data_IF_395008587428
#
_entry.id   IF_395008587428
#
_cell.length_a   1.000
_cell.length_b   1.000
_cell.length_c   1.000
_cell.angle_alpha   90.00
_cell.angle_beta   90.00
_cell.angle_gamma   90.00
#
_symmetry.space_group_name_H-M   'P 1'
#
loop_
_entity.id
_entity.type
_entity.pdbx_description
1 polymer ?
#
# COMPACT_ATOMS: atom_id res chain seq x y z
N UNK A 1 8.73 -7.59 -4.17
CA UNK A 1 7.64 -6.81 -4.75
C UNK A 1 6.53 -7.73 -5.14
N UNK A 2 6.40 -8.77 -5.02
CA UNK A 2 5.36 -10.34 -5.53
C UNK A 2 4.45 -10.09 -5.17
N UNK A 3 3.82 -9.82 -4.30
CA UNK A 3 2.74 -9.19 -3.89
C UNK A 3 2.35 -7.85 -4.46
N UNK A 4 2.69 -7.06 -4.05
CA UNK A 4 2.48 -5.76 -5.19
C UNK A 4 2.39 -5.82 -7.11
N UNK A 5 3.10 -6.72 -7.67
CA UNK A 5 3.04 -6.78 -8.74
C UNK A 5 2.09 -7.56 -9.43
N UNK A 6 1.09 -8.71 -8.30
CA UNK A 6 -0.33 -9.44 -8.76
C UNK A 6 -1.17 -8.56 -8.63
N UNK A 7 -1.15 -7.21 -7.80
CA UNK A 7 -2.35 -6.16 -8.03
C UNK A 7 -2.99 -6.15 -9.72
N UNK A 8 -3.89 -6.53 -9.85
CA UNK A 8 -4.54 -5.91 -10.98
C UNK A 8 -5.01 -4.68 -11.69
N UNK A 9 -5.37 -4.11 -10.56
CA UNK A 9 -5.50 -2.35 -10.61
C UNK A 9 -4.00 -1.82 -10.72
N UNK A 10 -3.85 -1.02 -11.80
CA UNK A 10 -2.64 -0.15 -12.03
C UNK A 10 -2.61 0.85 -11.15
N UNK A 11 -3.16 1.42 -10.91
CA UNK A 11 -3.56 2.89 -9.73
C UNK A 11 -2.93 1.98 -8.16
N UNK A 12 -3.64 0.76 -7.89
CA UNK A 12 -3.18 0.62 -6.70
C UNK A 12 -2.05 -0.16 -6.34
N UNK A 13 -1.65 -0.52 -7.41
CA UNK A 13 -0.31 -1.41 -7.73
C UNK A 13 0.53 -0.05 -7.57
N UNK A 14 0.61 0.59 -8.38
CA UNK A 14 1.31 1.83 -8.10
C UNK A 14 1.31 2.76 -6.78
N UNK A 15 0.61 2.90 -6.02
CA UNK A 15 -0.01 3.48 -5.03
C UNK A 15 1.12 2.32 -3.82
N UNK A 16 1.13 1.38 -3.96
CA UNK A 16 1.16 -0.24 -3.13
C UNK A 16 2.71 0.06 -3.14
N UNK A 17 3.43 0.33 -4.43
CA UNK A 17 4.37 0.43 -4.93
C UNK A 17 5.32 1.50 -4.11
N UNK A 18 4.59 2.95 -4.41
CA UNK A 18 4.85 4.02 -3.61
C UNK A 18 5.02 3.76 -2.34
N UNK A 19 3.97 3.20 -1.67
CA UNK A 19 4.05 2.94 -0.14
C UNK A 19 5.01 2.05 0.60
N UNK A 20 5.86 1.44 -0.45
CA UNK A 20 6.36 0.21 -0.19
C UNK A 20 7.83 1.02 -0.29
N UNK A 21 8.18 1.62 -1.45
CA UNK A 21 9.68 2.38 -1.27
C UNK A 21 9.63 3.81 -0.47
N UNK A 22 8.43 4.11 -0.11
CA UNK A 22 8.61 5.60 0.62
C UNK A 22 8.35 5.38 2.02
N UNK A 23 7.73 4.33 2.83
CA UNK A 23 7.55 3.70 3.98
C UNK A 23 8.01 2.75 4.65
N UNK A 24 7.96 2.57 5.58
CA UNK A 24 8.81 0.93 6.24
C UNK A 24 7.94 0.65 6.60
N UNK A 25 7.70 -0.60 6.86
CA UNK A 25 6.73 -1.58 7.36
C UNK A 25 6.27 -0.97 8.82
N UNK A 26 6.72 -0.13 9.28
CA UNK A 26 6.14 0.50 10.88
C UNK A 26 5.33 1.22 10.30
N UNK A 27 5.60 2.10 9.32
CA UNK A 27 4.86 3.20 8.75
C UNK A 27 3.44 2.63 8.32
N UNK A 28 3.93 1.54 7.46
CA UNK A 28 3.19 0.67 7.24
C UNK A 28 1.52 0.23 7.71
N UNK A 29 2.25 -0.43 8.91
CA UNK A 29 1.53 -1.15 9.60
C UNK A 29 0.30 -0.25 10.52
N UNK A 30 1.34 0.87 11.06
CA UNK A 30 0.30 2.19 11.64
C UNK A 30 -1.07 2.48 10.75
N UNK A 31 -0.54 2.97 9.34
CA UNK A 31 -1.31 3.52 8.22
C UNK A 31 -2.64 2.28 8.54
N UNK A 32 -2.35 1.24 7.85
CA UNK A 32 -3.36 -0.20 7.78
C UNK A 32 -4.21 -0.58 8.79
N UNK A 33 -3.68 0.14 10.58
CA UNK A 33 -4.16 0.14 11.50
C UNK A 33 -5.35 0.89 11.74
N UNK A 34 -4.83 2.40 10.97
CA UNK A 34 -5.52 3.79 11.11
C UNK A 34 -6.97 3.96 9.99
N UNK A 35 -7.28 5.23 9.89
CA UNK A 35 -8.30 5.50 8.85
C UNK A 35 -7.40 6.03 7.52
N UNK A 36 -8.26 5.27 6.56
CA UNK A 36 -7.47 5.11 5.10
C UNK A 36 -7.27 6.71 5.00
N UNK A 37 -5.71 7.80 4.51
CA UNK A 37 -5.56 8.74 4.20
C UNK A 37 -6.33 9.65 2.88
N UNK A 38 -7.70 9.75 3.32
CA UNK A 38 -7.88 11.07 2.23
C UNK A 38 -7.35 11.87 1.40
N UNK A 39 -6.21 12.47 1.64
CA UNK A 39 -5.26 12.92 0.45
C UNK A 39 -4.47 12.20 -0.81
N UNK A 40 -4.34 11.23 0.19
CA UNK A 40 -3.64 9.96 -0.66
C UNK A 40 -4.43 9.04 -1.94
N UNK A 41 -5.59 9.06 -1.50
CA UNK A 41 -6.83 8.87 -2.32
C UNK A 41 -7.14 9.14 -2.76
N UNK A 42 -7.53 10.71 -3.05
CA UNK A 42 -7.99 11.92 -4.06
C UNK A 42 -6.70 11.90 -4.87
N UNK A 43 -5.27 11.83 -4.23
CA UNK A 43 -4.19 12.50 -4.89
C UNK A 43 -3.91 11.48 -6.17
N UNK A 44 -3.84 10.18 -5.88
CA UNK A 44 -3.95 8.54 -6.37
C UNK A 44 -4.82 8.18 -7.73
N UNK A 45 -6.27 8.79 -6.85
CA UNK A 45 -7.41 8.47 -7.91
C UNK A 45 -8.08 7.41 -7.34
N UNK A 46 -7.78 6.98 -6.09
CA UNK A 46 -8.29 5.36 -5.25
C UNK A 46 -9.32 5.08 -4.67
N UNK A 47 -9.94 4.23 -4.66
CA UNK A 47 -10.78 4.44 -3.21
C UNK A 47 -10.47 3.59 -1.79
N UNK A 48 -11.04 4.20 -0.73
CA UNK A 48 -10.92 3.50 0.41
C UNK A 48 -10.46 2.22 0.67
N UNK A 49 -10.98 0.58 0.13
CA UNK A 49 -10.66 -0.73 0.10
C UNK A 49 -9.09 -0.72 -1.12
N UNK A 50 -9.09 0.25 -1.80
CA UNK A 50 -8.22 0.21 -2.61
C UNK A 50 -6.66 0.52 -1.88
N UNK A 51 -6.66 1.40 -1.26
CA UNK A 51 -5.78 2.05 -0.19
C UNK A 51 -5.19 1.14 0.72
N UNK A 52 -6.78 0.66 1.19
CA UNK A 52 -6.50 -0.36 2.21
C UNK A 52 -5.26 -1.36 1.96
N UNK A 53 -6.04 -2.18 0.68
CA UNK A 53 -5.55 -3.70 -0.02
C UNK A 53 -3.87 -3.04 -0.47
N UNK A 54 -3.44 -1.99 -0.99
CA UNK A 54 -2.03 -1.27 -1.24
C UNK A 54 -1.61 -1.35 -0.14
N UNK A 55 -1.99 -0.53 0.86
CA UNK A 55 -1.25 -0.48 2.41
C UNK A 55 -0.71 -1.91 2.87
N UNK A 56 -1.90 -2.76 2.99
CA UNK A 56 -2.00 -3.91 3.05
C UNK A 56 -0.77 -5.04 2.47
N UNK A 57 -0.72 -5.10 0.87
CA UNK A 57 0.08 -5.25 0.44
C UNK A 57 1.46 -5.18 0.71
N UNK A 58 1.62 -3.46 0.56
CA UNK A 58 3.01 -3.00 0.52
C UNK A 58 3.40 -3.61 1.52
N UNK A 59 2.96 -3.40 3.03
CA UNK A 59 3.19 -4.29 4.21
C UNK A 59 3.75 -5.51 3.86
N UNK A 60 2.94 -6.38 3.46
CA UNK A 60 2.93 -7.69 3.26
C UNK A 60 4.51 -8.30 2.56
N UNK A 61 4.51 -7.21 1.74
CA UNK A 61 5.85 -7.64 0.59
C UNK A 61 7.33 -7.02 1.28
N UNK A 62 6.92 -6.05 2.13
CA UNK A 62 7.98 -5.60 2.89
C UNK A 62 8.11 -6.61 4.03
N UNK A 63 7.53 -7.10 4.97
CA UNK A 63 7.38 -8.57 6.16
C UNK A 63 8.24 -9.20 4.95
N UNK A 64 7.81 -10.01 4.05
CA UNK A 64 8.13 -11.03 3.32
C UNK A 64 9.76 -11.14 2.73
N UNK A 65 10.49 -9.36 2.29
CA UNK A 65 11.42 -8.91 2.14
C UNK A 65 12.73 -9.22 3.21
N UNK A 66 11.67 -9.02 4.65
CA UNK A 66 12.77 -8.85 5.73
C UNK A 66 12.76 -10.26 6.69
N UNK A 67 12.31 -11.64 5.48
CA UNK A 67 12.03 -13.06 6.11
C UNK A 67 13.61 -13.43 5.39
#
# INVERSE_FOLDING_TARGET
>A
MQMIDQLRDGKTKAFAKHCFESSTPEALNAAAEGPADQAQMEHWGITEGQWEEAVATALADHKAQSS
#
